data_IF_245740051044
#
_entry.id   IF_245740051044
#
_cell.length_a   1.000
_cell.length_b   1.000
_cell.length_c   1.000
_cell.angle_alpha   90.00
_cell.angle_beta   90.00
_cell.angle_gamma   90.00
#
_symmetry.space_group_name_H-M   'P 1'
#
loop_
_entity.id
_entity.type
_entity.pdbx_description
1 polymer ?
#
# COMPACT_ATOMS: atom_id res chain seq x y z
N UNK A 1 -6.74 6.66 -14.49
CA UNK A 1 -6.79 7.83 -13.09
C UNK A 1 -6.20 9.09 -13.56
N UNK A 2 -4.71 9.05 -13.32
CA UNK A 2 -3.36 10.05 -13.20
C UNK A 2 -3.35 10.10 -15.16
N UNK A 3 -3.47 9.33 -16.30
CA UNK A 3 -3.42 9.79 -17.52
C UNK A 3 -4.75 10.63 -17.66
N UNK A 4 -6.30 10.56 -17.36
CA UNK A 4 -7.28 11.08 -17.80
C UNK A 4 -7.23 12.74 -17.36
N UNK A 5 -6.45 12.44 -16.21
CA UNK A 5 -6.95 14.31 -15.74
C UNK A 5 -5.28 15.00 -15.45
N UNK A 6 -4.25 14.35 -15.82
CA UNK A 6 -2.94 14.92 -16.10
C UNK A 6 -2.42 14.99 -17.27
N UNK A 7 -3.16 14.58 -18.34
CA UNK A 7 -3.06 14.97 -19.51
C UNK A 7 -3.86 15.74 -20.44
N UNK A 8 -5.10 16.03 -19.81
CA UNK A 8 -5.70 17.32 -20.68
C UNK A 8 -5.08 18.50 -19.92
N UNK A 9 -4.35 18.55 -18.72
CA UNK A 9 -4.29 19.20 -17.74
C UNK A 9 -2.67 19.63 -18.35
N UNK A 10 -1.60 18.97 -18.62
CA UNK A 10 -0.65 19.37 -18.90
C UNK A 10 -0.69 19.89 -20.56
N UNK A 11 -1.47 19.13 -21.20
CA UNK A 11 -1.45 19.80 -22.54
C UNK A 11 -2.57 21.31 -22.41
N UNK A 12 -3.15 21.68 -21.61
CA UNK A 12 -3.76 22.97 -21.77
C UNK A 12 -3.17 24.18 -21.19
N UNK A 13 -1.94 24.04 -19.85
CA UNK A 13 -1.29 24.18 -19.10
C UNK A 13 -0.28 24.54 -19.16
N UNK A 14 0.84 23.76 -19.40
CA UNK A 14 2.15 23.67 -19.43
C UNK A 14 2.86 23.35 -20.84
N UNK A 15 2.21 22.62 -22.19
CA UNK A 15 2.89 22.75 -23.22
C UNK A 15 3.67 21.64 -23.75
N UNK A 16 4.28 20.89 -22.79
CA UNK A 16 5.20 20.03 -22.51
C UNK A 16 4.88 18.86 -21.64
N UNK A 17 4.65 17.74 -22.47
CA UNK A 17 4.52 16.32 -21.42
C UNK A 17 6.03 15.94 -20.71
N UNK A 18 5.89 16.06 -19.56
CA UNK A 18 7.17 15.32 -19.02
C UNK A 18 6.88 13.46 -18.94
N UNK A 19 7.70 12.86 -19.88
CA UNK A 19 7.49 11.61 -19.90
C UNK A 19 8.07 10.97 -18.59
N UNK A 20 9.45 11.48 -17.79
CA UNK A 20 9.62 10.91 -16.96
C UNK A 20 8.63 10.89 -15.66
N UNK A 21 8.20 12.21 -15.14
CA UNK A 21 7.38 12.50 -14.08
C UNK A 21 5.74 11.11 -14.21
N UNK A 22 5.16 11.30 -15.67
CA UNK A 22 4.29 10.08 -15.84
C UNK A 22 4.18 8.60 -15.84
N UNK A 23 5.94 8.23 -16.02
CA UNK A 23 6.09 6.80 -16.13
C UNK A 23 7.02 6.45 -14.86
N UNK A 24 7.16 7.51 -13.64
CA UNK A 24 7.37 7.24 -12.38
C UNK A 24 5.86 7.28 -12.29
N UNK A 25 4.78 7.82 -11.97
CA UNK A 25 3.59 8.00 -11.11
C UNK A 25 2.80 6.72 -11.48
N UNK A 26 3.25 5.98 -13.07
CA UNK A 26 2.05 4.79 -13.37
C UNK A 26 3.03 3.68 -12.52
N UNK A 27 4.70 3.29 -13.01
CA UNK A 27 5.26 2.25 -12.85
C UNK A 27 5.67 2.17 -11.21
N UNK A 28 5.98 3.18 -10.96
CA UNK A 28 6.45 3.31 -9.03
C UNK A 28 5.63 1.98 -8.24
N UNK A 29 4.16 2.54 -8.44
CA UNK A 29 3.09 1.69 -7.52
C UNK A 29 2.90 0.90 -7.81
N UNK A 30 3.05 -0.33 -8.73
CA UNK A 30 2.81 -1.64 -8.65
C UNK A 30 3.93 -1.97 -8.42
N UNK A 31 5.49 -1.56 -8.87
CA UNK A 31 6.78 -2.06 -8.89
C UNK A 31 6.72 -2.53 -6.88
N UNK A 32 6.35 -1.01 -6.38
CA UNK A 32 5.95 -0.70 -4.92
C UNK A 32 5.57 -1.85 -4.22
N UNK A 33 4.03 -1.74 -4.26
CA UNK A 33 3.67 -3.40 -3.93
C UNK A 33 4.54 -4.67 -3.95
N UNK A 34 4.83 -4.88 -5.55
CA UNK A 34 5.31 -6.26 -5.89
C UNK A 34 6.44 -5.96 -5.17
N UNK A 35 7.23 -5.26 -4.17
CA UNK A 35 8.47 -5.39 -3.54
C UNK A 35 8.25 -5.82 -2.22
N UNK A 36 7.09 -4.76 -1.69
CA UNK A 36 6.34 -5.04 -0.23
C UNK A 36 6.19 -6.35 -0.63
N UNK A 37 5.12 -7.15 -1.33
CA UNK A 37 4.63 -8.75 -1.66
C UNK A 37 5.67 -9.78 -1.39
N UNK A 38 7.07 -9.66 -2.43
CA UNK A 38 8.06 -10.46 -2.34
C UNK A 38 8.59 -10.41 -0.92
N UNK A 39 8.09 -9.59 -0.17
CA UNK A 39 9.45 -9.27 1.14
C UNK A 39 7.92 -9.98 2.17
N UNK A 40 6.91 -10.53 2.02
CA UNK A 40 6.02 -11.44 2.85
C UNK A 40 6.44 -12.69 3.14
N UNK A 41 7.43 -13.07 4.61
CA UNK A 41 7.96 -14.47 4.21
C UNK A 41 6.63 -15.45 4.42
N UNK A 42 6.52 -16.75 3.99
CA UNK A 42 5.57 -17.48 4.52
C UNK A 42 5.71 -18.22 6.00
N UNK A 43 5.02 -18.62 6.99
CA UNK A 43 5.41 -19.28 7.78
C UNK A 43 5.83 -20.47 8.00
N UNK A 44 7.04 -19.83 8.65
CA UNK A 44 7.84 -21.58 8.47
C UNK A 44 7.65 -22.68 9.26
N UNK A 45 7.87 -24.12 9.14
CA UNK A 45 7.10 -24.94 9.96
C UNK A 45 7.08 -25.13 11.63
N UNK A 46 8.39 -24.31 11.92
CA UNK A 46 8.77 -24.27 13.40
C UNK A 46 7.32 -22.79 13.74
N UNK A 47 6.87 -22.29 13.35
CA UNK A 47 6.04 -21.63 13.83
C UNK A 47 4.69 -22.25 13.60
N UNK A 48 4.66 -23.26 12.74
CA UNK A 48 3.01 -24.11 13.04
C UNK A 48 3.33 -25.23 14.09
N UNK A 49 4.50 -25.51 13.99
CA UNK A 49 4.32 -26.48 15.97
C UNK A 49 4.33 -25.64 16.82
N UNK A 50 4.98 -24.58 17.13
CA UNK A 50 4.85 -22.98 18.20
C UNK A 50 3.04 -23.18 18.34
N UNK A 51 2.57 -23.30 17.00
CA UNK A 51 0.91 -22.69 17.42
C UNK A 51 -0.05 -23.92 17.78
N UNK A 52 0.44 -25.74 17.52
CA UNK A 52 0.24 -26.32 17.67
C UNK A 52 0.31 -26.17 19.25
N UNK A 53 1.41 -26.31 19.78
CA UNK A 53 1.89 -26.28 21.43
C UNK A 53 1.32 -25.19 22.06
N UNK A 54 0.60 -24.01 21.71
CA UNK A 54 -0.26 -22.92 22.07
C UNK A 54 -1.59 -23.43 22.31
N UNK A 55 -2.33 -24.22 21.20
CA UNK A 55 -3.70 -24.89 20.91
C UNK A 55 -3.66 -25.78 21.81
N UNK A 56 -2.82 -26.41 22.32
CA UNK A 56 -2.74 -27.42 23.00
C UNK A 56 -2.75 -27.21 24.61
N UNK A 57 -2.04 -26.29 24.58
CA UNK A 57 -1.66 -25.84 26.22
C UNK A 57 -3.11 -25.21 26.48
N UNK A 58 -4.19 -24.43 25.90
CA UNK A 58 -5.56 -23.73 26.32
C UNK A 58 -6.31 -25.03 26.36
N UNK A 59 -6.29 -25.99 25.65
CA UNK A 59 -7.42 -26.92 26.17
C UNK A 59 -7.22 -27.92 27.08
N UNK A 60 -5.65 -28.32 27.78
CA UNK A 60 -5.40 -28.99 28.26
C UNK A 60 -5.36 -28.24 30.10
N UNK A 61 -6.66 -28.37 30.74
CA UNK A 61 -6.66 -27.55 32.08
C UNK A 61 -5.73 -27.87 33.05
N UNK A 62 -4.85 -29.27 32.98
CA UNK A 62 -3.86 -29.74 33.55
C UNK A 62 -2.30 -28.65 33.44
N UNK A 63 -2.43 -28.12 32.30
CA UNK A 63 -0.79 -27.82 31.93
C UNK A 63 -1.47 -25.96 32.03
N UNK A 64 -2.32 -25.70 32.31
CA UNK A 64 -2.32 -24.30 32.65
C UNK A 64 -1.12 -23.56 32.95
N UNK A 65 -0.19 -23.54 32.51
CA UNK A 65 1.01 -21.98 33.19
C UNK A 65 -0.17 -21.39 32.70
N UNK A 66 -0.04 -20.12 33.85
CA UNK A 66 -0.86 -18.86 33.78
C UNK A 66 -0.71 -18.02 32.56
N UNK A 67 -1.32 -18.06 31.41
CA UNK A 67 -1.53 -17.54 30.44
C UNK A 67 -1.67 -16.07 30.96
N UNK A 68 0.06 -15.79 31.03
CA UNK A 68 0.01 -14.09 31.27
C UNK A 68 -0.54 -13.21 30.47
N UNK A 69 -1.71 -13.59 30.54
CA UNK A 69 -2.69 -12.53 30.19
C UNK A 69 -2.79 -10.66 31.04
N UNK A 70 -1.55 -10.43 30.72
CA UNK A 70 -0.71 -9.08 31.37
C UNK A 70 -2.07 -8.15 30.56
N UNK A 71 -3.44 -7.44 31.04
CA UNK A 71 -4.04 -6.76 30.50
C UNK A 71 -3.00 -5.32 30.87
N UNK A 72 -2.38 -5.05 29.42
CA UNK A 72 -1.53 -3.91 29.68
C UNK A 72 -2.48 -2.63 29.09
N UNK A 73 -3.37 -1.97 30.32
CA UNK A 73 -4.64 -1.09 30.54
C UNK A 73 -3.12 0.04 29.91
N UNK A 74 -3.93 0.41 28.70
CA UNK A 74 -2.95 1.59 28.40
C UNK A 74 -2.64 2.58 28.45
N UNK A 75 -2.04 3.41 29.74
CA UNK A 75 -2.11 4.47 29.85
C UNK A 75 -2.69 5.34 29.00
N UNK A 76 -3.64 6.36 29.40
CA UNK A 76 -4.24 7.50 28.58
C UNK A 76 -2.18 8.32 28.51
N UNK A 77 -1.98 8.61 27.55
CA UNK A 77 -0.82 9.86 27.29
C UNK A 77 -1.00 11.22 27.84
N UNK A 78 -0.09 11.63 28.56
CA UNK A 78 0.36 12.64 29.12
C UNK A 78 -1.14 13.82 28.57
N UNK A 79 -2.20 14.76 29.49
CA UNK A 79 -3.11 15.79 29.52
C UNK A 79 -2.16 16.78 30.35
N UNK A 80 -1.95 17.78 29.14
CA UNK A 80 -1.16 18.90 29.67
C UNK A 80 0.07 19.37 28.64
N UNK A 81 0.74 20.48 28.81
CA UNK A 81 1.76 21.09 28.09
C UNK A 81 2.77 20.31 27.32
N UNK A 82 3.16 19.07 28.07
CA UNK A 82 3.40 18.04 27.40
C UNK A 82 3.27 17.47 26.27
N UNK A 83 1.96 16.97 26.65
CA UNK A 83 0.78 16.60 25.43
C UNK A 83 1.18 17.35 24.19
N UNK A 84 0.88 18.59 24.41
CA UNK A 84 0.69 19.70 23.40
C UNK A 84 2.24 19.70 22.57
N UNK A 85 3.19 19.58 23.27
CA UNK A 85 5.19 19.73 22.62
C UNK A 85 5.06 18.19 21.81
N UNK A 86 4.26 16.95 22.48
CA UNK A 86 4.73 15.48 21.45
C UNK A 86 3.60 15.54 20.71
N UNK A 87 2.73 16.39 20.39
CA UNK A 87 1.61 16.51 19.25
C UNK A 87 2.29 17.29 18.54
N UNK A 88 2.78 18.60 18.49
CA UNK A 88 3.18 19.10 17.45
C UNK A 88 4.61 18.36 17.14
N UNK A 89 5.89 17.68 17.75
CA UNK A 89 6.79 16.83 17.27
C UNK A 89 6.32 15.73 16.37
N UNK A 90 4.68 15.27 16.69
CA UNK A 90 4.14 13.85 16.03
C UNK A 90 3.69 14.72 14.59
N UNK A 91 3.10 15.97 14.38
CA UNK A 91 2.84 16.98 13.50
C UNK A 91 4.03 17.31 12.20
N UNK A 92 4.73 17.61 13.08
CA UNK A 92 6.49 17.64 12.12
C UNK A 92 6.99 16.18 11.48
N UNK A 93 6.40 15.11 12.04
CA UNK A 93 6.07 14.01 11.48
C UNK A 93 6.05 13.79 9.58
N UNK A 94 4.56 13.98 9.86
CA UNK A 94 3.83 14.38 8.38
C UNK A 94 4.63 15.49 7.57
N UNK A 95 5.01 16.79 8.08
CA UNK A 95 5.63 17.79 7.09
C UNK A 95 7.31 16.78 6.57
N UNK A 96 7.64 16.63 7.37
CA UNK A 96 9.07 15.60 6.94
C UNK A 96 8.62 14.75 6.13
N UNK A 97 7.71 13.62 6.62
CA UNK A 97 7.65 12.81 5.45
C UNK A 97 7.59 12.80 4.20
N UNK A 98 5.96 14.10 3.99
CA UNK A 98 5.19 14.39 3.16
C UNK A 98 6.47 15.41 2.10
N UNK A 99 7.01 16.19 2.76
CA UNK A 99 7.57 17.58 2.25
C UNK A 99 8.65 16.78 1.89
N UNK A 100 9.85 16.10 2.91
CA UNK A 100 10.74 15.52 1.89
C UNK A 100 10.95 14.81 0.58
N UNK A 101 9.63 13.52 0.37
CA UNK A 101 8.73 13.11 -0.80
C UNK A 101 8.41 14.18 -1.63
N UNK A 102 7.66 15.08 -1.18
CA UNK A 102 6.98 16.15 -2.19
C UNK A 102 8.38 17.48 -3.14
N UNK A 103 9.40 17.17 -1.88
CA UNK A 103 10.84 17.85 -2.34
C UNK A 103 11.45 17.40 -3.35
N UNK A 104 11.74 15.96 -3.18
CA UNK A 104 12.62 15.43 -3.73
C UNK A 104 11.60 15.23 -5.38
N UNK A 105 10.27 14.86 -5.69
CA UNK A 105 9.17 14.58 -7.04
C UNK A 105 9.91 15.80 -7.16
N UNK A 106 9.48 17.03 -6.74
CA UNK A 106 9.26 18.60 -7.47
C UNK A 106 10.68 19.08 -8.12
N UNK A 107 11.90 18.91 -7.38
CA UNK A 107 12.86 19.81 -7.65
C UNK A 107 14.01 18.63 -7.90
N UNK A 108 14.04 17.82 -7.84
CA UNK A 108 15.10 16.10 -8.90
C UNK A 108 14.40 15.79 -9.65
N UNK A 109 12.66 15.01 -9.77
CA UNK A 109 12.20 14.83 -10.32
C UNK A 109 11.62 15.73 -11.58
N UNK A 110 11.51 17.32 -11.45
CA UNK A 110 10.94 17.98 -11.89
C UNK A 110 9.22 18.04 -12.29
N UNK A 111 8.52 16.96 -10.87
CA UNK A 111 7.24 17.03 -10.85
C UNK A 111 6.53 18.35 -10.64
N UNK A 112 5.25 18.33 -11.64
CA UNK A 112 4.48 19.39 -11.41
C UNK A 112 3.67 19.10 -10.08
N UNK A 113 3.22 20.23 -9.56
CA UNK A 113 2.55 20.17 -8.07
C UNK A 113 1.16 19.04 -8.37
N UNK A 114 0.48 19.14 -9.17
CA UNK A 114 -0.73 18.27 -9.62
C UNK A 114 0.03 16.47 -9.24
N UNK A 115 1.26 16.51 -10.22
CA UNK A 115 1.44 15.14 -10.83
C UNK A 115 2.08 14.23 -9.30
N UNK A 116 2.84 15.72 -8.60
CA UNK A 116 3.31 15.38 -7.27
C UNK A 116 2.06 15.41 -5.53
N UNK A 117 1.46 15.85 -6.05
CA UNK A 117 0.21 15.17 -5.32
C UNK A 117 -0.73 13.79 -5.46
N UNK A 118 -1.13 13.52 -6.59
CA UNK A 118 -1.60 12.37 -7.18
C UNK A 118 -0.41 11.18 -6.63
N UNK A 119 0.77 11.56 -7.01
CA UNK A 119 1.70 10.52 -6.11
C UNK A 119 2.06 10.01 -4.58
N UNK A 120 1.49 11.49 -4.13
CA UNK A 120 1.82 11.08 -2.67
C UNK A 120 0.00 10.55 -2.33
N UNK A 121 -0.76 10.87 -2.63
CA UNK A 121 -2.01 10.19 -2.95
C UNK A 121 -1.61 9.00 -2.76
N UNK A 122 -1.71 8.18 -3.87
CA UNK A 122 -1.76 6.75 -4.52
C UNK A 122 -0.64 5.87 -3.38
N UNK A 123 0.89 6.43 -3.59
CA UNK A 123 1.48 6.05 -2.45
C UNK A 123 0.89 5.79 -0.98
N UNK A 124 0.37 6.65 -0.54
CA UNK A 124 -0.38 6.55 0.95
C UNK A 124 -1.20 5.28 0.47
N UNK A 125 -2.03 5.76 -0.32
CA UNK A 125 -2.97 4.56 -0.10
C UNK A 125 -2.47 2.80 -0.67
N UNK A 126 -1.14 3.10 -1.36
CA UNK A 126 -0.53 1.71 -2.09
C UNK A 126 0.22 1.35 -0.73
N UNK A 127 1.02 2.55 0.12
CA UNK A 127 1.58 1.83 1.45
C UNK A 127 0.80 1.70 2.20
N UNK A 128 -0.47 1.58 2.80
CA UNK A 128 -1.43 1.03 3.53
C UNK A 128 -1.39 -0.12 3.17
N UNK A 129 -2.17 -0.74 1.60
CA UNK A 129 -2.52 -1.65 1.30
C UNK A 129 -1.19 -2.95 1.54
N UNK A 130 -0.14 -2.24 1.03
CA UNK A 130 1.11 -3.38 1.42
C UNK A 130 1.30 -4.19 2.51
N UNK A 131 1.17 -2.55 3.51
CA UNK A 131 0.94 -3.13 5.10
C UNK A 131 0.33 -3.91 5.78
N UNK A 132 -1.56 -3.76 5.31
CA UNK A 132 -2.34 -4.55 5.26
C UNK A 132 -2.11 -6.54 4.84
N UNK A 133 -1.54 -5.98 3.56
CA UNK A 133 -1.25 -7.66 3.34
C UNK A 133 -0.28 -7.99 4.09
N UNK A 134 0.75 -7.55 4.04
CA UNK A 134 1.76 -8.57 5.61
C UNK A 134 1.33 -8.39 6.68
N UNK A 135 0.57 -7.57 7.71
CA UNK A 135 -0.01 -7.93 8.35
C UNK A 135 -1.17 -9.21 8.46
N UNK A 136 -1.78 -8.94 7.49
CA UNK A 136 -2.64 -10.54 7.55
C UNK A 136 -2.21 -11.43 7.69
N UNK A 137 -0.48 -11.41 7.10
CA UNK A 137 -0.15 -13.09 7.35
C UNK A 137 0.85 -13.19 8.77
N UNK A 138 1.19 -11.71 9.22
CA UNK A 138 1.59 -11.70 10.22
C UNK A 138 1.25 -11.92 11.58
N UNK A 139 -0.05 -11.47 11.35
CA UNK A 139 -1.13 -12.34 12.52
C UNK A 139 -0.92 -13.86 13.07
N UNK A 140 -0.31 -14.49 11.96
CA UNK A 140 -0.04 -15.93 11.59
C UNK A 140 0.77 -16.13 12.48
N UNK A 141 1.73 -15.46 12.36
CA UNK A 141 3.24 -15.57 13.31
C UNK A 141 3.41 -15.41 14.53
N UNK A 142 3.97 -16.53 15.14
CA UNK A 142 3.95 -16.55 16.69
C UNK A 142 5.16 -15.78 17.03
N UNK A 143 6.31 -15.74 16.35
CA UNK A 143 7.70 -14.91 16.80
C UNK A 143 7.59 -13.49 15.53
N UNK A 144 7.56 -12.56 16.08
CA UNK A 144 7.18 -11.45 15.81
C UNK A 144 8.94 -11.41 15.57
N UNK A 145 9.64 -11.23 14.20
CA UNK A 145 11.00 -10.40 13.88
C UNK A 145 11.08 -8.64 14.72
N UNK A 146 12.37 -8.52 15.99
CA UNK A 146 12.27 -7.55 16.39
C UNK A 146 12.88 -6.91 14.66
N UNK A 147 12.35 -5.68 14.62
CA UNK A 147 13.08 -4.46 13.69
C UNK A 147 14.31 -4.43 14.05
N UNK A 148 15.24 -3.95 13.18
CA UNK A 148 16.61 -4.11 12.87
C UNK A 148 16.53 -1.89 13.51
N UNK A 149 17.66 -1.22 13.70
CA UNK A 149 17.66 -0.01 13.59
C UNK A 149 16.69 0.71 12.69
N UNK A 150 17.65 0.64 11.49
CA UNK A 150 17.12 1.02 10.19
C UNK A 150 15.15 0.94 9.87
N UNK A 151 14.76 -0.26 10.21
CA UNK A 151 13.70 -0.70 10.04
C UNK A 151 12.50 0.64 10.82
N UNK A 152 13.12 0.58 11.98
CA UNK A 152 12.52 1.73 13.03
C UNK A 152 12.35 3.12 12.62
N UNK A 153 13.42 3.88 11.96
CA UNK A 153 13.48 4.89 10.65
C UNK A 153 12.60 4.99 9.77
N UNK A 154 12.92 3.95 8.92
CA UNK A 154 11.52 4.05 7.79
C UNK A 154 10.17 3.45 8.58
N UNK A 155 10.22 3.16 9.55
CA UNK A 155 8.36 2.88 10.15
C UNK A 155 8.02 4.18 10.44
N UNK A 156 9.24 4.79 11.53
CA UNK A 156 8.80 6.44 11.79
C UNK A 156 8.21 7.27 10.56
N UNK A 157 8.92 7.38 9.33
CA UNK A 157 8.55 8.04 8.18
C UNK A 157 7.60 7.80 7.50
N UNK A 158 7.00 6.23 7.23
CA UNK A 158 6.21 5.37 6.44
C UNK A 158 4.82 5.46 7.87
N UNK A 159 4.93 5.86 8.75
CA UNK A 159 3.76 6.13 9.85
C UNK A 159 2.64 7.14 9.42
N UNK A 160 3.47 8.60 9.27
CA UNK A 160 2.25 9.05 8.82
C UNK A 160 1.51 8.53 7.66
N UNK A 161 2.70 8.45 6.13
CA UNK A 161 1.89 7.88 4.76
C UNK A 161 0.62 7.08 4.93
N UNK A 162 1.43 6.17 6.08
CA UNK A 162 0.66 4.95 6.65
C UNK A 162 -1.16 5.31 6.65
N UNK A 163 -1.06 6.08 8.10
CA UNK A 163 -2.03 6.26 8.68
C UNK A 163 -2.99 7.52 7.48
N UNK A 164 -2.88 8.20 7.00
CA UNK A 164 -3.10 9.29 5.56
C UNK A 164 -3.95 7.86 4.69
N UNK A 165 -3.02 6.93 4.38
CA UNK A 165 -3.85 6.00 3.27
C UNK A 165 -4.89 4.87 4.04
N UNK A 166 -4.38 4.63 5.48
CA UNK A 166 -5.77 4.36 5.84
C UNK A 166 -7.05 5.08 6.23
N UNK A 167 -6.57 6.41 6.40
CA UNK A 167 -7.78 7.12 6.57
C UNK A 167 -8.63 7.13 4.96
N UNK A 168 -7.77 7.77 4.12
CA UNK A 168 -8.30 7.77 3.20
C UNK A 168 -9.31 6.01 2.48
N UNK A 169 -8.30 5.47 2.65
CA UNK A 169 -9.15 3.58 2.71
C UNK A 169 -10.25 3.72 3.58
N UNK A 170 -10.55 4.00 4.36
CA UNK A 170 -11.41 4.12 5.63
C UNK A 170 -12.73 5.06 5.32
N UNK A 171 -12.06 5.78 4.74
CA UNK A 171 -12.91 7.40 4.78
C UNK A 171 -13.74 7.39 3.44
N UNK A 172 -13.28 7.38 2.09
CA UNK A 172 -13.76 6.93 1.00
C UNK A 172 -14.88 5.94 1.20
N UNK A 173 -15.47 7.14 0.24
CA UNK A 173 -17.29 6.84 0.24
C UNK A 173 -16.87 4.92 -0.65
N UNK A 174 -17.26 4.15 0.04
CA UNK A 174 -18.02 2.66 -0.28
C UNK A 174 -19.00 3.45 -1.35
N UNK A 175 -18.49 2.67 -2.67
CA UNK A 175 -18.99 2.91 -3.85
C UNK A 175 -19.20 3.85 -4.37
N UNK A 176 -18.16 4.32 -5.49
CA UNK A 176 -18.32 4.08 -7.33
C UNK A 176 -16.85 4.04 -7.85
N UNK A 177 -15.75 5.03 -7.36
CA UNK A 177 -14.87 5.07 -8.01
C UNK A 177 -13.92 4.53 -8.02
N UNK A 178 -13.55 3.84 -7.09
CA UNK A 178 -12.42 2.62 -6.97
C UNK A 178 -13.19 1.15 -7.45
N UNK A 179 -14.25 1.14 -7.88
CA UNK A 179 -15.51 0.13 -8.51
C UNK A 179 -14.76 0.20 -9.72
N UNK A 180 -15.52 1.52 -10.28
CA UNK A 180 -14.68 2.45 -11.47
C UNK A 180 -13.51 2.12 -11.95
N UNK A 181 -12.64 2.22 -11.04
CA UNK A 181 -11.57 2.31 -11.61
C UNK A 181 -10.37 0.91 -11.51
N UNK A 182 -11.35 0.10 -10.68
CA UNK A 182 -10.79 -1.26 -10.97
C UNK A 182 -11.62 -1.95 -11.90
N UNK A 183 -12.64 -2.12 -12.55
CA UNK A 183 -13.12 -2.32 -14.09
C UNK A 183 -12.52 -1.56 -14.62
N UNK A 184 -12.07 -0.34 -14.85
CA UNK A 184 -11.70 0.45 -15.71
C UNK A 184 -10.17 -0.48 -16.06
N UNK A 185 -9.17 -1.06 -15.20
CA UNK A 185 -7.97 -0.86 -15.21
C UNK A 185 -7.95 -3.02 -15.55
N UNK A 186 -8.93 -3.51 -15.26
CA UNK A 186 -8.99 -4.86 -15.64
C UNK A 186 -9.95 -5.05 -16.19
N UNK A 187 -10.89 -4.65 -16.33
CA UNK A 187 -12.01 -4.84 -17.45
C UNK A 187 -11.61 -4.94 -18.84
N UNK A 188 -11.44 -3.44 -18.54
CA UNK A 188 -11.12 -3.04 -20.09
C UNK A 188 -10.56 -3.54 -20.92
N UNK A 189 -8.82 -4.19 -20.76
CA UNK A 189 -7.56 -4.41 -21.25
C UNK A 189 -8.24 -6.09 -21.71
N UNK A 190 -8.35 -6.76 -20.14
CA UNK A 190 -9.56 -7.98 -20.58
C UNK A 190 -10.03 -8.23 -21.47
N UNK A 191 -11.02 -7.08 -21.78
CA UNK A 191 -12.06 -7.08 -22.78
C UNK A 191 -11.16 -7.30 -24.09
N UNK A 192 -10.10 -5.97 -24.32
CA UNK A 192 -9.53 -6.43 -25.45
C UNK A 192 -8.63 -7.45 -25.88
N UNK A 193 -8.11 -8.27 -24.37
CA UNK A 193 -7.89 -9.52 -24.92
C UNK A 193 -8.55 -10.47 -25.41
N UNK A 194 -9.55 -10.76 -24.88
CA UNK A 194 -10.55 -11.31 -25.17
C UNK A 194 -10.95 -11.32 -26.79
N UNK A 195 -11.43 -9.99 -27.17
CA UNK A 195 -11.31 -9.44 -28.53
C UNK A 195 -10.04 -10.00 -29.67
N UNK A 196 -8.78 -9.86 -28.97
CA UNK A 196 -8.10 -10.21 -30.13
C UNK A 196 -7.79 -11.77 -30.36
N UNK A 197 -8.04 -12.08 -29.11
CA UNK A 197 -8.21 -13.53 -29.29
C UNK A 197 -9.35 -14.69 -30.05
N UNK A 198 -10.30 -14.04 -29.93
CA UNK A 198 -11.61 -14.31 -30.79
C UNK A 198 -11.56 -13.33 -32.34
N UNK A 199 -10.86 -12.49 -32.33
CA UNK A 199 -10.18 -12.45 -33.79
C UNK A 199 -9.83 -13.51 -34.58
N UNK A 200 -8.39 -13.87 -33.79
CA UNK A 200 -7.26 -14.52 -33.73
C UNK A 200 -8.00 -16.34 -34.20
N UNK A 201 -8.95 -16.69 -33.70
CA UNK A 201 -9.36 -17.73 -33.71
C UNK A 201 -10.63 -17.96 -35.18
N UNK A 202 -10.95 -16.63 -35.52
CA UNK A 202 -11.64 -16.43 -36.52
C UNK A 202 -11.06 -16.52 -37.89
N UNK A 203 -10.34 -15.66 -37.76
CA UNK A 203 -8.70 -15.73 -38.73
C UNK A 203 -8.12 -17.18 -39.28
N UNK A 204 -8.12 -18.09 -38.11
CA UNK A 204 -7.45 -19.18 -38.32
C UNK A 204 -8.78 -20.30 -38.78
N UNK A 205 -10.27 -20.16 -38.14
CA UNK A 205 -10.87 -20.77 -39.03
C UNK A 205 -11.19 -20.35 -40.61
N UNK A 206 -11.08 -18.93 -40.80
CA UNK A 206 -10.87 -18.64 -42.15
C UNK A 206 -10.25 -18.91 -43.61
N UNK A 207 -9.00 -19.35 -42.65
CA UNK A 207 -7.77 -19.77 -43.29
C UNK A 207 -7.73 -21.75 -43.35
N UNK A 208 -8.70 -22.05 -42.33
CA UNK A 208 -8.74 -23.71 -42.87
C UNK A 208 -9.79 -24.17 -43.53
N UNK A 209 -10.83 -23.25 -43.88
CA UNK A 209 -11.91 -23.13 -45.23
C UNK A 209 -11.28 -23.09 -46.33
N UNK A 210 -10.13 -21.95 -46.78
CA UNK A 210 -9.55 -21.72 -47.45
C UNK A 210 -8.33 -22.85 -48.40
N UNK A 211 -8.78 -24.18 -47.44
CA UNK A 211 -7.56 -25.24 -47.82
C UNK A 211 -8.28 -26.41 -48.01
#
# INVERSE_FOLDING_TARGET
MALVIEVPYELLFLGEISTIPLAINILFHPIFLAVIGMTVSIPKKKNTDLLFERIKGVMDPAQTRPLGIVFKVRKPWSQGVLGQFFTGLYALTYLLSYGLIAWFLIVVLNFNLVSALLFLFFFSVVTFFGIKIRQSVRDLLIVEKQGGVIGTIFDFFLMPVVRVGRWISLRAPKVNIFIFFLDFIVEAPFKLAIELAEAWIAFMRDQKEDL
#
